data_IF_480378700050
#
_entry.id   IF_480378700050
#
_cell.length_a   1.000
_cell.length_b   1.000
_cell.length_c   1.000
_cell.angle_alpha   90.00
_cell.angle_beta   90.00
_cell.angle_gamma   90.00
#
_symmetry.space_group_name_H-M   'P 1'
#
loop_
_entity.id
_entity.type
_entity.pdbx_description
1 polymer ?
#
# COMPACT_ATOMS: atom_id res chain seq x y z
N UNK A 1 41.10 -21.57 15.58
CA UNK A 1 40.44 -20.49 16.26
C UNK A 1 39.50 -20.06 14.75
N UNK A 2 38.08 -20.16 14.56
CA UNK A 2 37.21 -20.07 13.68
C UNK A 2 36.18 -18.34 14.10
N UNK A 3 36.91 -17.15 13.60
CA UNK A 3 36.30 -16.14 13.30
C UNK A 3 34.76 -15.97 13.05
N UNK A 4 33.74 -15.89 14.31
CA UNK A 4 32.67 -15.19 14.02
C UNK A 4 32.31 -14.03 13.24
N UNK A 5 31.86 -14.24 12.27
CA UNK A 5 31.06 -12.70 11.79
C UNK A 5 30.49 -12.19 12.29
N UNK A 6 30.31 -10.66 12.31
CA UNK A 6 30.12 -9.81 13.30
C UNK A 6 28.55 -10.07 13.06
N UNK A 7 27.64 -8.81 13.75
CA UNK A 7 26.10 -9.35 12.98
C UNK A 7 25.53 -7.95 12.62
N UNK A 8 24.97 -8.26 11.37
CA UNK A 8 24.35 -7.53 10.19
C UNK A 8 23.69 -6.89 10.51
N UNK A 9 24.15 -5.14 11.13
CA UNK A 9 23.59 -4.40 11.16
C UNK A 9 22.48 -4.05 9.95
N UNK A 10 20.92 -3.66 9.83
CA UNK A 10 20.14 -3.56 9.02
C UNK A 10 19.51 -2.42 9.29
N UNK A 11 19.61 -0.99 8.03
CA UNK A 11 19.08 0.33 8.51
C UNK A 11 17.79 -0.18 7.77
N UNK A 12 16.41 0.50 8.40
CA UNK A 12 15.50 0.12 7.86
C UNK A 12 14.69 1.92 7.64
N UNK A 13 14.85 2.31 6.14
CA UNK A 13 13.89 3.79 6.05
C UNK A 13 12.35 3.26 6.70
N UNK A 14 11.84 3.88 7.13
CA UNK A 14 10.12 4.01 7.06
C UNK A 14 9.66 4.86 7.10
N UNK A 15 8.53 4.63 6.16
CA UNK A 15 7.31 5.79 5.29
C UNK A 15 5.89 5.27 6.12
N UNK A 16 6.52 5.94 7.42
CA UNK A 16 4.51 5.77 8.33
C UNK A 16 4.04 7.27 7.97
N UNK A 17 2.63 6.28 7.96
CA UNK A 17 1.68 7.37 8.77
C UNK A 17 1.25 7.29 9.41
N UNK A 18 0.83 8.26 10.71
CA UNK A 18 -0.02 8.05 11.93
C UNK A 18 -0.94 9.55 12.02
N UNK A 19 -1.94 9.21 13.02
CA UNK A 19 -3.41 9.50 12.39
C UNK A 19 -3.68 10.92 13.34
N UNK A 20 -4.67 11.70 12.58
CA UNK A 20 -5.29 12.43 13.29
C UNK A 20 -5.54 13.01 14.80
N UNK A 21 -5.13 14.22 15.34
CA UNK A 21 -5.81 14.91 16.21
C UNK A 21 -6.61 15.84 15.97
N UNK A 22 -8.04 15.78 16.00
CA UNK A 22 -8.84 16.59 16.13
C UNK A 22 -8.95 16.96 17.42
N UNK A 23 -9.02 18.41 18.33
CA UNK A 23 -9.17 18.98 19.43
C UNK A 23 -10.80 18.68 19.83
N UNK A 24 -11.25 17.71 20.74
CA UNK A 24 -12.61 17.84 21.50
C UNK A 24 -12.55 19.42 22.27
N UNK A 25 -13.71 20.03 21.68
CA UNK A 25 -14.72 20.98 22.58
C UNK A 25 -16.31 20.42 22.40
N UNK A 26 -16.47 20.06 23.78
CA UNK A 26 -17.63 19.30 24.13
C UNK A 26 -18.08 20.86 24.50
N UNK A 27 -19.81 20.97 24.06
CA UNK A 27 -20.61 22.02 24.69
C UNK A 27 -21.76 21.29 24.89
N UNK A 28 -22.44 21.13 25.84
CA UNK A 28 -23.79 20.25 26.21
C UNK A 28 -24.85 21.30 26.09
N UNK A 29 -25.90 20.86 25.80
CA UNK A 29 -27.33 21.30 25.97
C UNK A 29 -28.48 21.10 24.78
N UNK A 30 -29.83 20.74 24.87
CA UNK A 30 -30.83 19.91 25.77
C UNK A 30 -31.56 20.10 25.69
N UNK A 31 -32.47 18.79 25.37
CA UNK A 31 -33.76 18.92 25.37
C UNK A 31 -34.45 17.81 24.28
N UNK A 32 -34.78 16.58 25.20
CA UNK A 32 -36.02 16.04 24.94
C UNK A 32 -37.53 16.04 23.21
N UNK A 33 -37.39 14.99 22.61
CA UNK A 33 -38.57 13.89 23.70
C UNK A 33 -39.28 13.07 22.74
N UNK A 34 -39.86 11.63 22.69
CA UNK A 34 -41.18 11.10 21.87
C UNK A 34 -40.59 9.86 21.32
N UNK A 35 -40.83 8.94 21.74
CA UNK A 35 -41.55 7.99 21.76
C UNK A 35 -40.96 7.05 20.12
N UNK A 36 -40.52 5.38 20.35
CA UNK A 36 -40.88 4.44 19.46
C UNK A 36 -40.02 2.96 19.83
N UNK A 37 -40.44 2.24 20.21
CA UNK A 37 -39.96 0.50 20.75
C UNK A 37 -39.64 0.47 19.01
N UNK A 38 -37.96 0.31 18.70
CA UNK A 38 -37.76 -1.18 18.24
C UNK A 38 -36.48 -1.59 18.69
N UNK A 39 -36.04 -2.73 19.07
CA UNK A 39 -34.52 -2.85 19.39
C UNK A 39 -34.18 -3.57 18.02
N UNK A 40 -34.01 -2.27 16.59
CA UNK A 40 -33.45 -2.82 15.61
C UNK A 40 -31.46 -2.89 16.19
N UNK A 41 -31.30 -3.69 16.39
CA UNK A 41 -30.09 -4.75 16.62
C UNK A 41 -29.69 -3.85 15.42
N UNK A 42 -28.58 -2.96 15.07
CA UNK A 42 -27.94 -2.58 14.54
C UNK A 42 -26.37 -3.19 15.11
N UNK A 43 -26.56 -4.33 14.29
CA UNK A 43 -24.77 -4.95 13.75
C UNK A 43 -23.89 -3.62 13.63
N UNK A 44 -23.82 -3.21 14.10
CA UNK A 44 -22.35 -1.94 14.02
C UNK A 44 -21.47 -3.20 14.36
N UNK A 45 -21.54 -3.87 12.69
CA UNK A 45 -19.99 -4.07 12.29
C UNK A 45 -18.78 -2.94 12.50
N UNK A 46 -17.83 -2.87 13.65
CA UNK A 46 -17.02 -1.56 13.68
C UNK A 46 -16.21 -2.08 12.13
N UNK A 47 -16.11 -1.43 11.41
CA UNK A 47 -15.73 -1.34 9.88
C UNK A 47 -13.71 -1.31 10.24
N UNK A 48 -13.47 -2.41 11.12
CA UNK A 48 -12.40 -2.88 11.04
C UNK A 48 -11.62 -3.09 9.46
N UNK A 49 -10.97 -1.87 9.40
CA UNK A 49 -10.08 -2.46 8.34
C UNK A 49 -9.17 -3.26 8.42
N UNK A 50 -9.73 -3.93 7.45
CA UNK A 50 -9.08 -5.78 6.86
C UNK A 50 -7.52 -5.18 6.49
N UNK A 51 -6.52 -5.63 6.99
CA UNK A 51 -4.95 -5.83 6.95
C UNK A 51 -5.19 -5.88 5.89
N UNK A 52 -4.25 -5.18 4.73
CA UNK A 52 -3.47 -5.06 3.87
C UNK A 52 -3.11 -6.42 3.44
N UNK A 53 -3.64 -7.13 2.26
CA UNK A 53 -2.97 -8.72 1.93
C UNK A 53 -2.08 -8.67 0.67
N UNK A 54 -0.86 -9.20 0.37
CA UNK A 54 -0.88 -9.70 -0.64
C UNK A 54 -0.99 -10.66 -1.29
N UNK A 55 -1.53 -10.78 -2.75
CA UNK A 55 -1.69 -12.04 -3.48
C UNK A 55 -0.75 -12.34 -4.56
N UNK A 56 0.09 -13.72 -4.51
CA UNK A 56 0.79 -13.92 -5.93
C UNK A 56 -0.11 -13.60 -7.16
N UNK A 57 0.54 -13.47 -8.20
CA UNK A 57 -0.13 -13.03 -9.39
C UNK A 57 0.51 -14.66 -10.28
N UNK A 58 -0.87 -15.22 -10.05
CA UNK A 58 -1.07 -16.44 -10.84
C UNK A 58 -1.71 -16.36 -12.03
N UNK A 59 -1.91 -15.14 -12.85
CA UNK A 59 -2.65 -14.95 -13.90
C UNK A 59 -3.97 -13.68 -13.28
N UNK A 60 -4.27 -13.34 -12.08
CA UNK A 60 -5.51 -12.48 -12.22
C UNK A 60 -4.93 -11.23 -12.93
N UNK A 61 -3.76 -10.99 -13.21
CA UNK A 61 -3.21 -9.87 -13.91
C UNK A 61 -1.97 -9.67 -14.86
N UNK A 62 -1.47 -8.71 -15.77
CA UNK A 62 -0.61 -8.90 -16.68
C UNK A 62 0.95 -9.59 -16.04
N UNK A 63 1.61 -9.87 -17.28
CA UNK A 63 2.63 -10.67 -16.96
C UNK A 63 3.95 -10.03 -15.75
N UNK A 64 4.19 -8.94 -15.99
CA UNK A 64 5.00 -8.29 -15.65
C UNK A 64 4.77 -8.21 -13.51
N UNK A 65 3.27 -8.47 -14.19
CA UNK A 65 3.04 -8.22 -12.11
C UNK A 65 3.40 -9.47 -11.59
N UNK A 66 4.27 -9.18 -10.15
CA UNK A 66 4.31 -10.42 -9.56
C UNK A 66 3.80 -10.53 -7.94
N UNK A 67 3.27 -9.36 -7.43
CA UNK A 67 2.23 -9.38 -6.48
C UNK A 67 1.12 -8.23 -6.86
N UNK A 68 -0.58 -8.25 -6.27
CA UNK A 68 -1.15 -7.82 -6.31
C UNK A 68 -1.74 -7.67 -4.84
N UNK A 69 -2.76 -6.08 -4.36
CA UNK A 69 -3.21 -6.23 -3.31
C UNK A 69 -4.46 -5.63 -3.34
N UNK A 70 -5.33 -5.83 -2.61
CA UNK A 70 -6.43 -4.57 -3.01
C UNK A 70 -6.79 -3.83 -1.47
N UNK A 71 -6.75 -2.07 -1.56
CA UNK A 71 -7.25 -1.77 -0.43
C UNK A 71 -8.52 -1.40 -0.63
N UNK A 72 -8.84 -0.26 0.29
CA UNK A 72 -10.18 0.61 -0.08
C UNK A 72 -10.28 1.09 -0.89
N UNK A 73 -10.79 1.08 -1.77
CA UNK A 73 -10.76 2.24 -2.95
C UNK A 73 -9.49 2.29 -4.04
N UNK A 74 -8.75 1.24 -3.84
CA UNK A 74 -7.71 1.28 -4.76
C UNK A 74 -7.60 -0.65 -5.40
N UNK A 75 -6.43 -0.79 -5.98
CA UNK A 75 -5.51 -2.00 -6.16
C UNK A 75 -4.03 -1.38 -6.22
N UNK A 76 -3.50 -2.34 -6.37
CA UNK A 76 -2.19 -1.97 -6.14
C UNK A 76 -1.62 -3.58 -6.98
N UNK A 77 -0.55 -3.05 -8.42
CA UNK A 77 0.42 -4.15 -8.74
C UNK A 77 1.48 -3.48 -8.39
N UNK A 78 2.33 -4.53 -8.36
CA UNK A 78 3.97 -4.91 -7.43
C UNK A 78 4.71 -5.08 -8.87
N UNK A 79 5.66 -4.44 -9.31
CA UNK A 79 6.53 -5.29 -10.27
C UNK A 79 8.07 -5.27 -9.30
N UNK A 80 9.27 -5.76 -9.93
CA UNK A 80 10.63 -5.70 -9.89
C UNK A 80 11.09 -3.45 -9.71
N UNK A 81 10.28 -2.73 -10.27
CA UNK A 81 10.59 -1.83 -10.62
C UNK A 81 9.69 -0.62 -10.18
N UNK A 82 8.41 -1.22 -10.02
CA UNK A 82 7.14 -0.16 -9.71
C UNK A 82 6.57 -0.65 -9.07
N UNK A 83 5.47 0.71 -8.48
CA UNK A 83 4.36 0.22 -8.02
C UNK A 83 3.14 0.71 -9.04
N UNK A 84 2.03 0.31 -9.03
CA UNK A 84 1.00 0.72 -9.84
C UNK A 84 -0.25 0.46 -9.17
N UNK A 85 -0.59 1.84 -8.34
CA UNK A 85 -2.04 2.38 -7.51
C UNK A 85 -2.81 2.33 -8.59
N UNK A 86 -3.91 1.80 -8.97
CA UNK A 86 -4.83 1.70 -9.56
C UNK A 86 -6.11 2.30 -8.55
N UNK A 87 -6.86 3.63 -8.97
CA UNK A 87 -8.22 4.12 -7.47
C UNK A 87 -9.18 3.30 -8.70
N UNK A 88 -10.29 3.28 -7.84
CA UNK A 88 -11.80 2.96 -8.17
C UNK A 88 -12.17 3.86 -7.96
N UNK A 89 -12.75 4.66 -9.18
CA UNK A 89 -13.66 5.78 -9.06
C UNK A 89 -14.58 5.19 -8.81
N UNK A 90 -15.94 5.68 -7.89
CA UNK A 90 -17.33 5.60 -8.66
C UNK A 90 -17.75 5.69 -9.58
N UNK A 91 -18.54 5.25 -10.14
CA UNK A 91 -18.93 5.80 -11.88
C UNK A 91 -19.74 6.68 -11.38
N UNK A 92 -19.56 7.84 -12.17
CA UNK A 92 -19.99 8.95 -12.35
C UNK A 92 -21.80 8.98 -12.79
N UNK A 93 -22.46 9.86 -13.29
CA UNK A 93 -24.17 9.49 -13.62
C UNK A 93 -23.96 9.50 -15.04
N UNK A 94 -22.89 9.13 -15.64
CA UNK A 94 -22.39 8.89 -16.77
C UNK A 94 -21.66 7.83 -17.58
N UNK A 95 -21.64 6.42 -16.58
CA UNK A 95 -21.60 5.32 -16.51
C UNK A 95 -20.30 4.47 -16.75
N UNK A 96 -19.36 5.78 -17.18
CA UNK A 96 -18.30 5.73 -17.32
C UNK A 96 -17.10 5.51 -16.57
N UNK A 97 -16.45 4.28 -15.93
CA UNK A 97 -15.54 4.05 -14.64
C UNK A 97 -14.43 4.69 -15.55
N UNK A 98 -14.06 5.97 -15.09
CA UNK A 98 -12.75 6.56 -15.32
C UNK A 98 -11.74 6.13 -14.52
N UNK A 99 -11.29 4.77 -14.63
CA UNK A 99 -9.97 4.78 -13.99
C UNK A 99 -8.69 5.25 -13.89
N UNK A 100 -7.96 6.03 -13.23
CA UNK A 100 -6.92 6.52 -13.08
C UNK A 100 -6.19 6.39 -12.06
N UNK A 101 -4.77 6.29 -12.03
CA UNK A 101 -3.79 6.13 -10.96
C UNK A 101 -2.14 6.80 -11.22
N UNK A 102 -1.74 5.84 -9.78
CA UNK A 102 -0.73 6.63 -9.62
C UNK A 102 0.20 5.28 -10.33
N UNK A 103 1.73 5.77 -10.61
CA UNK A 103 2.80 4.86 -10.85
C UNK A 103 3.84 5.36 -9.92
N UNK A 104 4.33 4.52 -9.56
CA UNK A 104 5.93 4.84 -8.85
C UNK A 104 6.46 4.28 -9.24
N UNK A 105 7.54 4.89 -10.09
CA UNK A 105 8.75 4.08 -9.96
C UNK A 105 10.13 4.06 -9.57
N UNK A 106 11.06 3.03 -9.13
CA UNK A 106 12.27 3.29 -8.63
C UNK A 106 13.20 3.46 -9.84
N UNK A 107 13.46 4.35 -10.36
CA UNK A 107 14.63 4.76 -11.02
C UNK A 107 15.93 4.47 -10.91
N UNK A 108 16.67 3.55 -11.72
CA UNK A 108 17.50 2.77 -11.61
C UNK A 108 18.12 1.81 -10.64
N UNK A 109 16.46 0.93 -10.25
CA UNK A 109 15.93 -0.16 -9.98
C UNK A 109 16.56 -1.66 -10.40
N UNK A 110 16.99 -2.67 -10.09
CA UNK A 110 17.76 -3.44 -10.64
C UNK A 110 16.31 -4.37 -11.41
N UNK A 111 15.76 -4.86 -12.60
CA UNK A 111 15.19 -5.19 -13.17
C UNK A 111 14.97 -6.70 -13.10
N UNK A 112 15.79 -7.38 -12.40
CA UNK A 112 16.00 -8.79 -12.17
C UNK A 112 15.84 -8.83 -10.79
N UNK A 113 15.88 -7.70 -9.93
CA UNK A 113 15.53 -7.80 -8.47
C UNK A 113 14.60 -9.05 -7.96
N UNK A 114 14.82 -9.76 -6.74
CA UNK A 114 14.12 -10.78 -6.84
C UNK A 114 12.84 -10.10 -5.99
N UNK A 115 11.47 -10.64 -6.47
CA UNK A 115 10.07 -9.79 -5.69
C UNK A 115 9.73 -11.35 -4.36
N UNK A 116 9.72 -11.39 -3.94
CA UNK A 116 9.16 -12.02 -2.61
C UNK A 116 8.23 -12.11 -2.03
N UNK A 117 7.22 -12.95 -1.38
CA UNK A 117 6.49 -12.54 -0.68
C UNK A 117 6.86 -13.28 0.74
N UNK A 118 6.24 -12.78 1.95
CA UNK A 118 7.17 -13.11 3.08
C UNK A 118 5.56 -13.03 4.31
N UNK A 119 5.74 -13.83 5.25
CA UNK A 119 4.78 -14.25 5.93
C UNK A 119 3.51 -14.78 5.25
N UNK A 120 3.79 -16.01 4.67
CA UNK A 120 2.20 -16.43 3.70
C UNK A 120 1.35 -16.61 5.27
N UNK A 121 0.18 -16.52 4.58
CA UNK A 121 -1.42 -16.22 5.53
C UNK A 121 -1.54 -17.64 5.53
N UNK A 122 -2.20 -18.57 6.27
CA UNK A 122 -3.11 -19.47 5.87
C UNK A 122 -4.77 -19.30 4.44
N UNK A 123 -4.90 -18.03 4.96
CA UNK A 123 -5.64 -17.51 3.94
C UNK A 123 -5.79 -17.89 2.69
N UNK A 124 -6.43 -18.41 2.01
CA UNK A 124 -6.45 -18.51 0.36
C UNK A 124 -7.50 -17.60 -0.42
N UNK A 125 -7.20 -17.14 -1.30
CA UNK A 125 -7.92 -15.77 -2.57
C UNK A 125 -8.28 -17.20 -3.43
N UNK A 126 -9.65 -16.98 -3.50
CA UNK A 126 -10.43 -17.69 -4.80
C UNK A 126 -11.18 -16.41 -6.02
N UNK A 127 -11.33 -16.52 -7.25
CA UNK A 127 -11.33 -15.61 -7.96
C UNK A 127 -11.87 -15.83 -9.14
N UNK A 128 -13.48 -15.94 -8.92
CA UNK A 128 -14.65 -16.43 -10.07
C UNK A 128 -14.80 -15.33 -11.17
N UNK A 129 -14.24 -15.28 -11.82
CA UNK A 129 -14.81 -14.03 -12.90
C UNK A 129 -14.77 -14.95 -14.15
N UNK A 130 -16.95 -14.54 -14.63
CA UNK A 130 -17.53 -14.97 -15.25
C UNK A 130 -17.98 -16.32 -15.40
N UNK A 131 -18.06 -16.82 -16.32
CA UNK A 131 -18.74 -18.26 -16.34
C UNK A 131 -18.66 -19.69 -16.93
N UNK A 132 -17.23 -19.12 -17.41
CA UNK A 132 -16.25 -20.11 -17.63
C UNK A 132 -15.00 -20.73 -16.41
N UNK A 133 -15.40 -21.99 -16.06
CA UNK A 133 -14.47 -22.31 -14.72
C UNK A 133 -12.77 -22.58 -15.43
N UNK A 134 -12.19 -22.50 -16.57
CA UNK A 134 -11.49 -22.60 -17.12
C UNK A 134 -10.18 -20.97 -16.76
N UNK A 135 -11.43 -19.96 -16.61
CA UNK A 135 -10.78 -18.41 -15.90
C UNK A 135 -11.01 -18.60 -14.74
N UNK A 136 -11.09 -19.49 -13.92
CA UNK A 136 -11.44 -19.36 -12.27
C UNK A 136 -9.78 -19.12 -12.16
N UNK A 137 -9.48 -18.83 -10.66
CA UNK A 137 -8.56 -18.60 -9.98
C UNK A 137 -8.54 -18.95 -8.61
N UNK A 138 -7.83 -19.92 -8.58
CA UNK A 138 -8.52 -20.67 -7.06
C UNK A 138 -6.83 -20.87 -6.01
N UNK A 139 -7.11 -21.12 -4.84
CA UNK A 139 -5.92 -21.38 -4.19
C UNK A 139 -4.91 -20.30 -4.27
N UNK A 140 -5.35 -18.83 -4.36
CA UNK A 140 -3.81 -18.19 -4.72
C UNK A 140 -3.50 -17.80 -3.29
N UNK A 141 -2.11 -18.32 -2.96
CA UNK A 141 -1.30 -17.78 -1.42
C UNK A 141 -1.53 -16.31 -1.47
N UNK A 142 -1.73 -15.81 -0.04
CA UNK A 142 -1.44 -14.88 0.27
C UNK A 142 -0.09 -14.35 1.49
N UNK A 143 0.07 -13.08 1.68
CA UNK A 143 0.79 -12.97 2.33
C UNK A 143 1.13 -11.55 2.90
N UNK A 144 1.51 -11.43 4.27
CA UNK A 144 1.94 -10.13 4.65
C UNK A 144 2.55 -9.09 4.09
N UNK A 145 3.37 -9.53 3.51
CA UNK A 145 4.37 -8.16 3.00
C UNK A 145 5.17 -8.37 2.00
N UNK A 146 5.45 -8.08 1.16
CA UNK A 146 6.29 -8.10 -0.39
C UNK A 146 7.50 -7.70 -0.20
N UNK A 147 8.60 -8.62 -0.01
CA UNK A 147 10.32 -8.21 -0.44
C UNK A 147 10.55 -7.74 -1.19
N UNK A 148 10.89 -7.09 -2.29
CA UNK A 148 11.93 -6.66 -3.29
C UNK A 148 13.51 -6.94 -3.22
N UNK A 149 13.65 -8.27 -2.93
CA UNK A 149 15.24 -7.90 -2.99
C UNK A 149 16.34 -7.24 -4.04
N UNK A 150 17.35 -6.93 -3.29
CA UNK A 150 18.38 -5.89 -4.26
C UNK A 150 18.12 -5.40 -5.26
N UNK A 151 16.91 -4.12 -5.08
CA UNK A 151 15.95 -3.59 -5.88
C UNK A 151 17.62 -2.44 -5.88
N UNK A 152 17.91 -1.81 -5.37
CA UNK A 152 19.93 -1.29 -5.51
C UNK A 152 20.57 -2.25 -5.15
N UNK A 153 21.87 -1.68 -5.41
CA UNK A 153 23.27 -2.88 -4.46
C UNK A 153 23.36 -2.45 -2.83
N UNK A 154 23.07 -3.49 -2.29
CA UNK A 154 22.70 -3.24 -0.99
C UNK A 154 21.79 -2.78 -0.28
N UNK A 155 20.43 -2.80 -1.04
CA UNK A 155 19.09 -2.34 -0.80
C UNK A 155 18.17 -3.44 -1.00
N UNK A 156 17.49 -3.67 -0.17
CA UNK A 156 15.68 -4.07 -0.30
C UNK A 156 15.12 -3.32 0.07
N UNK A 157 13.88 -3.38 -0.67
CA UNK A 157 12.40 -2.60 -0.78
C UNK A 157 11.54 -3.31 0.15
N UNK A 158 10.80 -2.93 0.95
CA UNK A 158 10.03 -4.35 1.81
C UNK A 158 8.53 -3.00 1.53
N UNK A 159 7.04 -4.00 1.02
CA UNK A 159 5.63 -3.29 0.91
C UNK A 159 5.04 -4.23 2.15
N UNK A 160 5.01 -3.22 2.90
CA UNK A 160 3.45 -3.84 3.91
C UNK A 160 2.43 -2.73 4.42
N UNK A 161 1.34 -3.42 5.22
CA UNK A 161 0.19 -3.00 5.53
C UNK A 161 -0.17 -2.35 6.53
N UNK A 162 -0.09 -0.87 6.66
CA UNK A 162 -0.61 -0.03 7.98
C UNK A 162 -2.15 -0.08 8.27
N UNK A 163 -2.70 -0.11 9.03
CA UNK A 163 -4.01 -0.18 8.75
C UNK A 163 -5.35 -0.08 7.91
N UNK A 164 -4.35 -1.26 6.98
CA UNK A 164 -5.27 -1.25 5.77
C UNK A 164 -4.87 -0.65 4.68
N UNK A 165 -3.97 0.18 4.92
CA UNK A 165 -3.00 1.19 4.29
C UNK A 165 -1.93 0.82 3.56
N UNK A 166 -1.45 0.83 2.11
CA UNK A 166 0.31 0.55 1.81
C UNK A 166 1.19 1.56 2.39
N UNK A 167 2.42 0.59 2.94
CA UNK A 167 3.35 1.37 3.36
C UNK A 167 4.86 0.58 2.62
N UNK A 168 6.01 1.28 2.42
CA UNK A 168 7.26 0.35 1.79
C UNK A 168 8.35 1.47 2.64
N UNK A 169 8.75 0.23 2.48
CA UNK A 169 10.45 0.57 3.43
C UNK A 169 11.58 0.10 2.90
N UNK A 170 13.07 1.01 2.84
CA UNK A 170 13.57 0.68 2.29
C UNK A 170 15.10 0.28 3.27
N UNK A 171 15.38 -1.00 3.10
CA UNK A 171 16.37 -2.18 3.80
C UNK A 171 17.36 -1.81 3.40
N UNK A 172 18.38 -1.08 4.04
CA UNK A 172 19.63 -0.25 3.51
C UNK A 172 20.90 -0.92 4.10
N UNK A 173 21.69 -1.58 3.59
CA UNK A 173 22.73 -2.47 4.51
C UNK A 173 23.91 -2.08 4.19
N UNK A 174 24.66 -2.12 5.40
CA UNK A 174 26.00 -1.46 6.12
C UNK A 174 26.63 -1.18 4.74
N UNK A 175 27.15 0.29 4.57
CA UNK A 175 27.75 0.48 3.36
C UNK A 175 27.40 0.51 1.94
N UNK A 176 25.77 0.17 1.92
CA UNK A 176 25.07 0.51 1.07
C UNK A 176 24.94 1.80 0.75
N UNK A 177 24.93 2.85 -0.56
CA UNK A 177 24.18 4.15 -0.53
C UNK A 177 22.60 4.55 -0.79
N UNK A 178 22.66 5.20 0.17
CA UNK A 178 21.15 5.49 -0.07
C UNK A 178 21.26 6.35 -1.21
N UNK A 179 21.29 7.50 -1.69
CA UNK A 179 21.53 8.32 -2.50
C UNK A 179 21.35 7.79 -4.12
N UNK A 180 21.43 6.06 -4.12
CA UNK A 180 20.91 5.20 -5.20
C UNK A 180 19.48 5.45 -5.60
N UNK A 181 18.90 5.76 -4.22
CA UNK A 181 17.13 5.52 -3.98
C UNK A 181 16.47 6.77 -4.68
N UNK A 182 16.22 6.57 -6.12
CA UNK A 182 14.80 7.62 -6.89
C UNK A 182 14.25 7.10 -7.14
N UNK A 183 12.85 7.87 -6.38
CA UNK A 183 11.80 7.40 -7.00
C UNK A 183 10.49 8.91 -7.91
N UNK A 184 10.12 8.12 -8.88
CA UNK A 184 9.43 9.05 -10.10
C UNK A 184 8.16 8.96 -10.06
N UNK A 185 7.00 9.57 -9.84
CA UNK A 185 5.91 9.63 -9.56
C UNK A 185 4.84 9.97 -11.34
N UNK A 186 4.51 8.67 -11.72
CA UNK A 186 4.37 9.50 -12.72
C UNK A 186 1.87 8.75 -12.95
N UNK A 187 1.46 9.65 -12.83
CA UNK A 187 -0.11 9.54 -13.12
C UNK A 187 -0.13 8.83 -14.56
N UNK A 188 -1.53 8.02 -14.39
CA UNK A 188 -2.06 7.72 -15.53
C UNK A 188 -3.62 7.72 -15.55
N UNK A 189 -4.61 8.09 -16.38
CA UNK A 189 -5.72 7.94 -16.79
C UNK A 189 -6.95 9.21 -16.38
N UNK A 190 -7.79 9.72 -16.30
CA UNK A 190 -8.47 11.00 -16.25
C UNK A 190 -9.03 11.14 -14.87
N UNK A 191 -8.23 10.37 -13.97
CA UNK A 191 -8.44 10.16 -12.27
C UNK A 191 -7.85 11.31 -12.04
N UNK A 192 -6.90 11.60 -12.16
CA UNK A 192 -6.01 12.95 -11.61
C UNK A 192 -5.74 14.38 -12.87
N UNK A 193 -6.27 15.01 -12.18
CA UNK A 193 -6.02 16.58 -13.02
C UNK A 193 -4.63 17.31 -12.70
N UNK A 194 -4.11 17.46 -14.15
CA UNK A 194 -2.36 17.78 -13.65
C UNK A 194 -2.25 19.17 -13.81
N UNK A 195 -0.93 19.68 -12.60
CA UNK A 195 0.39 18.65 -11.74
C UNK A 195 -0.63 17.92 -11.03
N UNK A 196 -0.65 16.37 -10.61
CA UNK A 196 -1.94 15.95 -9.55
C UNK A 196 -0.92 15.82 -8.26
N UNK A 197 -0.20 16.91 -7.61
CA UNK A 197 0.56 16.86 -6.81
C UNK A 197 1.43 17.75 -6.17
N UNK A 198 1.85 18.14 -4.87
CA UNK A 198 2.29 19.07 -4.18
C UNK A 198 3.48 18.72 -3.04
N UNK A 199 4.02 19.22 -3.11
CA UNK A 199 4.98 18.83 -1.14
C UNK A 199 4.36 20.37 -0.87
N UNK A 200 3.80 19.86 0.19
CA UNK A 200 3.01 20.87 1.17
C UNK A 200 4.65 21.69 2.14
N UNK A 201 3.91 22.44 3.05
CA UNK A 201 4.89 23.01 3.86
C UNK A 201 5.84 22.47 4.82
N UNK A 202 4.75 21.11 5.47
CA UNK A 202 5.61 19.95 6.19
C UNK A 202 6.69 19.21 5.49
N UNK A 203 6.75 19.12 4.04
CA UNK A 203 7.49 18.34 3.20
C UNK A 203 6.73 17.22 2.61
N UNK A 204 5.57 17.00 3.08
CA UNK A 204 4.52 16.09 2.81
C UNK A 204 4.44 15.83 1.21
N UNK A 205 4.46 14.50 0.30
CA UNK A 205 3.81 14.47 -1.00
C UNK A 205 2.52 14.57 -1.06
N UNK A 206 1.62 15.06 -1.24
CA UNK A 206 0.33 15.01 -1.15
C UNK A 206 -0.11 15.08 -3.19
N UNK A 207 -1.05 13.82 -3.09
CA UNK A 207 -1.69 13.67 -5.08
C UNK A 207 -3.25 13.66 -4.48
N UNK A 208 -3.82 15.14 -5.02
CA UNK A 208 -4.83 14.86 -4.60
C UNK A 208 -5.91 14.09 -5.61
N UNK A 209 -7.10 13.35 -5.39
CA UNK A 209 -7.65 11.80 -6.12
C UNK A 209 -9.37 12.40 -6.12
N UNK A 210 -10.14 12.12 -6.80
CA UNK A 210 -12.08 12.62 -7.27
C UNK A 210 -11.97 12.15 -5.59
N UNK A 211 -11.42 11.22 -4.79
CA UNK A 211 -12.03 10.69 -3.36
C UNK A 211 -11.76 10.87 -2.08
N UNK A 212 -10.12 12.01 -2.62
CA UNK A 212 -9.56 12.15 -1.22
C UNK A 212 -8.21 12.37 -1.89
N UNK A 213 -6.79 12.37 -1.23
CA UNK A 213 -6.08 12.59 -1.06
C UNK A 213 -4.95 11.61 -0.62
N UNK A 214 -4.06 11.39 -1.76
CA UNK A 214 -3.08 10.04 -1.60
C UNK A 214 -1.52 11.47 -0.72
N UNK A 215 -1.20 10.72 0.63
CA UNK A 215 -0.54 10.94 1.15
C UNK A 215 0.57 10.31 1.17
N UNK A 216 2.26 11.14 0.73
CA UNK A 216 3.35 10.44 1.33
C UNK A 216 3.70 11.33 2.34
N UNK A 217 4.16 10.88 3.24
CA UNK A 217 5.07 11.48 4.94
C UNK A 217 6.56 11.64 4.07
N UNK A 218 7.45 12.94 4.92
CA UNK A 218 8.53 13.19 4.81
C UNK A 218 9.42 11.47 4.81
N UNK A 219 10.41 11.49 4.45
CA UNK A 219 11.04 9.63 5.00
C UNK A 219 11.41 9.71 5.96
N UNK A 220 11.83 8.61 6.99
CA UNK A 220 12.24 8.82 8.47
C UNK A 220 13.07 7.24 8.09
N UNK A 221 14.26 7.81 9.35
CA UNK A 221 15.33 6.73 9.25
C UNK A 221 15.43 6.35 10.98
N UNK A 222 15.13 4.40 10.51
CA UNK A 222 14.79 4.24 12.02
C UNK A 222 15.93 2.82 11.85
N UNK A 223 16.28 2.80 13.23
CA UNK A 223 17.16 1.82 13.80
C UNK A 223 16.83 0.91 14.27
N UNK A 224 16.91 -0.31 14.00
CA UNK A 224 16.18 -1.44 14.63
C UNK A 224 17.65 -1.28 16.01
N UNK A 225 17.04 -1.50 17.04
CA UNK A 225 17.88 -0.87 18.48
C UNK A 225 18.58 -2.68 18.37
N UNK A 226 19.36 -3.09 18.72
CA UNK A 226 19.92 -4.08 19.17
C UNK A 226 19.98 -4.49 21.10
N UNK A 227 18.67 -5.63 20.52
CA UNK A 227 18.33 -6.20 22.14
C UNK A 227 19.52 -7.31 22.39
#
# INVERSE_FOLDING_TARGET
MRSVPPPRKTFALILCALPLLWGSRVAWQSGEEGDAKSPTRHLSLPTRSLPLRFEENRGQSAGGVKFLARGRGYALFLTPTAAYVRLYTPAGREGTRSGGGLRIRFAGADPRAEVIGEGERPERVNLFLGNDPKGWQTEIPTFAQVRVRGIYPGIDLLYHGREGELEFDFIVSPGADPEEITLSYETFGSALQAPPFRIDEEGELRFPIAMGEIRQTKPSIHREGAG
#
